data_IF_902605770613
#
_entry.id   IF_902605770613
#
_cell.length_a   1.000
_cell.length_b   1.000
_cell.length_c   1.000
_cell.angle_alpha   90.00
_cell.angle_beta   90.00
_cell.angle_gamma   90.00
#
_symmetry.space_group_name_H-M   'P 1'
#
loop_
_entity.id
_entity.type
_entity.pdbx_description
1 polymer ?
#
# COMPACT_ATOMS: atom_id res chain seq x y z
N UNK A 1 7.19 2.99 2.62
CA UNK A 1 7.82 4.45 2.73
C UNK A 1 7.16 5.06 3.74
N UNK A 2 7.18 5.73 4.59
CA UNK A 2 6.56 6.89 5.63
C UNK A 2 6.69 7.86 4.77
N UNK A 3 5.45 8.72 4.47
CA UNK A 3 5.37 9.52 3.17
C UNK A 3 5.20 11.27 4.24
N UNK A 4 3.95 11.08 5.37
CA UNK A 4 3.89 12.14 6.51
C UNK A 4 3.16 11.26 7.71
N UNK A 5 3.43 11.52 8.64
CA UNK A 5 2.82 11.41 9.73
C UNK A 5 1.76 10.04 9.81
N UNK A 6 2.16 9.00 10.37
CA UNK A 6 1.25 7.76 10.22
C UNK A 6 0.48 7.79 8.74
N UNK A 7 1.48 8.00 7.39
CA UNK A 7 0.90 7.56 5.80
C UNK A 7 2.09 7.43 5.63
N UNK A 8 1.72 6.07 5.15
CA UNK A 8 2.86 5.50 4.40
C UNK A 8 2.29 4.83 3.05
N UNK A 9 3.28 4.42 1.81
CA UNK A 9 2.81 4.63 0.62
C UNK A 9 3.70 2.58 0.14
N UNK A 10 2.80 2.73 -0.52
CA UNK A 10 3.84 1.17 -1.49
C UNK A 10 3.15 0.78 -2.45
N UNK A 11 4.00 1.32 -4.00
CA UNK A 11 4.04 1.41 -5.01
C UNK A 11 3.67 -0.20 -5.88
N UNK A 12 2.57 -0.66 -6.41
CA UNK A 12 2.56 -2.14 -6.77
C UNK A 12 3.53 -2.16 -8.29
N UNK A 13 4.03 -3.13 -8.41
CA UNK A 13 4.86 -3.24 -10.23
C UNK A 13 4.27 -3.43 -10.93
N UNK A 14 3.18 -2.23 -11.44
CA UNK A 14 2.48 -2.09 -12.66
C UNK A 14 2.42 -1.31 -13.24
N UNK A 15 3.63 -0.80 -13.17
CA UNK A 15 4.04 0.61 -14.40
C UNK A 15 3.28 0.65 -15.71
N UNK A 16 2.80 1.51 -16.17
CA UNK A 16 2.14 1.95 -17.44
C UNK A 16 1.74 3.59 -17.87
N UNK A 17 1.64 3.20 -19.10
CA UNK A 17 0.82 4.72 -19.14
C UNK A 17 -0.25 5.11 -18.53
N UNK A 18 -1.21 4.62 -17.86
CA UNK A 18 -2.62 4.51 -17.00
C UNK A 18 -1.79 4.38 -15.73
N UNK A 19 -0.95 3.93 -15.14
CA UNK A 19 -0.24 3.78 -13.46
C UNK A 19 0.82 4.20 -13.48
N UNK A 20 1.27 5.19 -14.73
CA UNK A 20 2.61 6.12 -14.21
C UNK A 20 3.63 4.72 -13.58
N UNK A 21 4.82 5.37 -12.16
CA UNK A 21 5.75 4.31 -11.89
C UNK A 21 4.50 2.86 -11.00
N UNK A 22 3.63 3.15 -11.17
CA UNK A 22 2.66 2.02 -10.18
C UNK A 22 1.86 2.46 -9.75
N UNK A 23 0.45 1.53 -9.18
CA UNK A 23 -0.31 2.39 -8.59
C UNK A 23 0.44 2.31 -7.11
N UNK A 24 -0.67 3.41 -6.58
CA UNK A 24 0.20 3.36 -5.05
C UNK A 24 -1.21 3.59 -4.12
N UNK A 25 -0.87 2.13 -3.48
CA UNK A 25 -1.57 1.49 -1.82
C UNK A 25 -0.82 2.62 -0.99
N UNK A 26 -2.10 3.35 -0.01
CA UNK A 26 -1.86 4.02 0.93
C UNK A 26 -1.98 3.33 2.40
N UNK A 27 -1.53 3.75 3.08
CA UNK A 27 -1.69 2.45 4.75
C UNK A 27 -1.76 3.82 5.58
N UNK A 28 -3.01 4.60 6.01
CA UNK A 28 -3.20 4.93 7.27
C UNK A 28 -3.68 5.37 8.17
N UNK A 29 -2.88 5.22 9.72
CA UNK A 29 -3.06 5.46 10.83
C UNK A 29 -2.07 4.93 11.86
N UNK A 30 -2.04 4.03 12.66
CA UNK A 30 -1.56 3.97 13.83
C UNK A 30 -1.37 2.45 14.38
N UNK A 31 -2.73 2.21 15.21
CA UNK A 31 -2.74 0.73 16.12
C UNK A 31 -3.83 0.37 15.20
N UNK A 32 -4.83 0.95 14.98
CA UNK A 32 -5.49 0.77 13.69
C UNK A 32 -5.07 1.45 12.28
N UNK A 33 -5.19 1.02 11.21
CA UNK A 33 -5.31 1.16 9.83
C UNK A 33 -6.24 1.01 8.70
N UNK A 34 -6.47 1.82 7.77
CA UNK A 34 -7.02 1.87 6.82
C UNK A 34 -5.93 1.49 5.67
N UNK A 35 -6.43 0.63 4.30
CA UNK A 35 -5.89 0.66 3.38
C UNK A 35 -6.25 1.10 1.95
N UNK A 36 -6.14 2.17 1.61
CA UNK A 36 -6.85 3.05 0.52
C UNK A 36 -6.14 2.75 -1.25
N UNK A 37 -6.96 1.97 -2.06
CA UNK A 37 -6.67 1.86 -3.22
C UNK A 37 -5.37 0.91 -3.46
N UNK A 38 -5.95 -0.82 -2.87
CA UNK A 38 -4.43 -1.57 -2.87
C UNK A 38 -4.12 -2.21 -3.65
N UNK A 39 -4.51 -1.43 -5.11
CA UNK A 39 -3.67 -1.66 -6.52
C UNK A 39 -4.20 -3.14 -7.26
N UNK A 40 -3.77 -3.49 -7.90
CA UNK A 40 -4.23 -4.77 -8.58
C UNK A 40 -3.65 -6.13 -8.15
N UNK A 41 -4.36 -7.05 -8.31
CA UNK A 41 -3.78 -8.61 -8.17
C UNK A 41 -3.07 -8.83 -8.36
N UNK A 42 -1.78 -8.85 -7.66
CA UNK A 42 -0.87 -9.25 -7.75
C UNK A 42 0.02 -9.66 -6.74
N UNK A 43 0.32 -11.14 -6.20
CA UNK A 43 0.98 -11.50 -5.19
C UNK A 43 2.03 -10.61 -4.34
N UNK A 44 2.71 -10.45 -5.36
CA UNK A 44 4.30 -9.33 -3.95
C UNK A 44 3.36 -8.47 -3.79
N UNK A 45 2.69 -7.68 -4.10
CA UNK A 45 2.13 -6.34 -4.04
C UNK A 45 1.13 -6.44 -2.78
N UNK A 46 0.31 -7.78 -2.54
CA UNK A 46 -0.30 -8.33 -1.65
C UNK A 46 0.31 -8.56 -0.17
N UNK A 47 1.00 -9.40 -0.49
CA UNK A 47 2.09 -9.89 0.51
C UNK A 47 3.21 -8.62 1.39
N UNK A 48 3.63 -7.24 0.33
CA UNK A 48 4.04 -6.31 0.70
C UNK A 48 2.85 -5.66 1.33
N UNK A 49 1.67 -5.38 1.35
CA UNK A 49 0.46 -4.30 2.09
C UNK A 49 0.30 -5.28 3.11
N UNK A 50 0.48 -6.80 3.36
CA UNK A 50 -0.03 -7.37 4.56
C UNK A 50 1.21 -7.73 5.85
N UNK A 51 2.48 -7.59 5.16
CA UNK A 51 3.62 -7.14 6.20
C UNK A 51 3.26 -5.76 6.16
N UNK A 52 3.43 -4.82 5.24
CA UNK A 52 2.95 -3.10 5.99
C UNK A 52 1.78 -3.55 6.93
N UNK A 53 0.76 -4.03 7.05
CA UNK A 53 -0.36 -4.17 7.54
C UNK A 53 0.41 -4.73 9.50
N UNK A 54 1.02 -5.85 9.19
CA UNK A 54 1.84 -5.72 10.55
C UNK A 54 1.01 -6.22 11.90
N UNK A 55 -0.39 -7.21 11.32
CA UNK A 55 -0.97 -7.81 12.24
C UNK A 55 -1.95 -6.57 13.20
N UNK A 56 -1.73 -5.32 12.54
CA UNK A 56 -2.60 -4.67 12.70
C UNK A 56 -4.31 -4.44 12.21
N UNK A 57 -5.43 -4.25 13.04
CA UNK A 57 -6.51 -4.34 12.49
C UNK A 57 -7.08 -3.18 11.53
N UNK A 58 -7.66 -3.51 10.48
CA UNK A 58 -7.67 -2.92 8.78
C UNK A 58 -9.10 -3.00 8.78
#
# INVERSE_FOLDING_TARGET
MEIAPSIARICAPNASPYTFTGTNSYIVGKQEIVIIDPGPDVDEHFEALIRAANGRDV
#
